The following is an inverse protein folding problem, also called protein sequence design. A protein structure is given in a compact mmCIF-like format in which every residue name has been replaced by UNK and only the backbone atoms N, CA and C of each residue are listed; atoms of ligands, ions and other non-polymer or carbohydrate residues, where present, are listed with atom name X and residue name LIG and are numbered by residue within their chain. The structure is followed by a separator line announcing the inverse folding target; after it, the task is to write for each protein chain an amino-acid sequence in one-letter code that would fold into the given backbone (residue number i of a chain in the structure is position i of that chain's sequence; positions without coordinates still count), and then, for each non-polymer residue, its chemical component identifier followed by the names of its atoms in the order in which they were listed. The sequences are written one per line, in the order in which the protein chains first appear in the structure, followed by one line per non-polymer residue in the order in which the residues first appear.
data_IF_005929662434
#
_entry.id   IF_005929662434
#
_cell.length_a   1.000
_cell.length_b   1.000
_cell.length_c   1.000
_cell.angle_alpha   90.00
_cell.angle_beta   90.00
_cell.angle_gamma   90.00
#
_symmetry.space_group_name_H-M   'P 1'
#
loop_
_entity.id
_entity.type
_entity.pdbx_description
1 polymer ?
#
# COMPACT_ATOMS: atom_id res chain seq x y z
N UNK A 1 -9.45 3.59 14.79
CA UNK A 1 -10.73 4.04 14.59
C UNK A 1 -11.24 4.78 13.36
N UNK A 2 -11.87 4.02 12.61
CA UNK A 2 -11.54 4.43 11.27
C UNK A 2 -12.19 6.21 11.27
N UNK A 3 -11.65 7.10 10.45
CA UNK A 3 -11.83 8.76 10.61
C UNK A 3 -12.64 9.60 9.43
N UNK A 4 -13.94 9.11 9.44
CA UNK A 4 -14.85 9.46 8.07
C UNK A 4 -15.52 11.05 9.01
N UNK A 5 -15.83 11.62 8.14
CA UNK A 5 -16.38 12.99 8.27
C UNK A 5 -18.14 12.85 8.15
N UNK A 6 -19.14 13.37 8.98
CA UNK A 6 -19.95 13.19 8.70
C UNK A 6 -20.72 13.25 7.25
N UNK A 7 -20.29 14.01 6.64
CA UNK A 7 -20.58 13.99 4.92
C UNK A 7 -20.46 13.12 4.26
N UNK A 8 -19.07 12.45 4.63
CA UNK A 8 -18.26 11.48 4.19
C UNK A 8 -19.66 10.05 4.33
N UNK A 9 -20.08 10.37 5.36
CA UNK A 9 -21.39 8.72 5.85
C UNK A 9 -22.67 9.42 5.52
N UNK A 10 -23.06 10.42 5.23
CA UNK A 10 -24.41 10.48 4.35
C UNK A 10 -24.58 10.46 3.30
N UNK A 11 -23.28 10.50 2.56
CA UNK A 11 -23.29 10.50 0.68
C UNK A 11 -22.98 9.09 0.27
N UNK A 12 -22.10 8.07 1.26
CA UNK A 12 -22.50 6.28 1.14
C UNK A 12 -22.73 5.65 -0.06
N UNK A 13 -23.04 6.31 -1.17
CA UNK A 13 -24.17 5.76 -2.27
C UNK A 13 -23.04 5.72 -3.19
N UNK A 14 -22.33 6.57 -3.46
CA UNK A 14 -20.92 6.66 -4.75
C UNK A 14 -20.29 5.81 -4.47
N UNK A 15 -19.36 4.82 -5.59
CA UNK A 15 -18.51 4.26 -5.93
C UNK A 15 -16.84 4.83 -4.92
N UNK A 16 -16.51 5.74 -4.66
CA UNK A 16 -15.80 6.56 -4.30
C UNK A 16 -15.87 6.72 -2.85
N UNK A 17 -17.05 6.55 -2.12
CA UNK A 17 -17.39 6.40 -0.88
C UNK A 17 -16.95 5.28 -0.24
N UNK A 18 -17.64 3.81 -0.93
CA UNK A 18 -17.20 2.77 -0.48
C UNK A 18 -16.04 2.30 -0.74
N UNK A 19 -15.38 2.98 -1.41
CA UNK A 19 -13.58 2.49 -1.28
C UNK A 19 -13.04 3.71 -0.37
N UNK A 20 -13.36 4.53 -0.12
CA UNK A 20 -13.34 5.34 1.31
C UNK A 20 -13.31 4.52 1.90
N UNK A 21 -14.35 4.00 2.69
CA UNK A 21 -14.98 2.99 3.58
C UNK A 21 -13.96 1.47 3.71
N UNK A 22 -13.58 1.02 2.37
CA UNK A 22 -12.79 0.11 2.86
C UNK A 22 -11.65 0.25 2.99
N UNK A 23 -10.68 1.40 2.71
CA UNK A 23 -9.81 1.90 3.43
C UNK A 23 -9.46 2.17 4.55
N UNK A 24 -10.44 2.66 5.26
CA UNK A 24 -10.84 3.02 6.84
C UNK A 24 -11.05 1.89 7.46
N UNK A 25 -11.43 0.70 6.58
CA UNK A 25 -11.45 -0.40 7.46
C UNK A 25 -10.48 -1.23 7.51
N UNK A 26 -9.83 -1.29 6.61
CA UNK A 26 -8.25 -1.67 6.39
C UNK A 26 -7.57 -1.48 7.19
N UNK A 27 -7.15 -0.26 7.86
CA UNK A 27 -6.76 0.33 9.30
C UNK A 27 -6.88 -0.54 10.59
N UNK A 28 -8.42 -1.50 10.69
CA UNK A 28 -7.98 -2.27 11.93
C UNK A 28 -7.19 -3.12 11.81
N UNK A 29 -6.86 -3.54 10.78
CA UNK A 29 -5.04 -4.64 10.65
C UNK A 29 -4.22 -3.68 10.71
N UNK A 30 -4.31 -2.81 9.62
CA UNK A 30 -2.89 -2.17 9.30
C UNK A 30 -2.59 -0.49 9.93
N UNK A 31 -2.27 -0.58 11.39
CA UNK A 31 -2.82 0.58 11.88
C UNK A 31 -3.16 0.17 13.73
N UNK A 32 -4.23 -0.24 13.23
CA UNK A 32 -4.60 -0.59 14.88
C UNK A 32 -4.31 -2.16 14.89
N UNK A 33 -4.49 -3.58 14.62
CA UNK A 33 -3.76 -4.89 15.00
C UNK A 33 -2.32 -4.59 14.61
N UNK A 34 -1.44 -4.34 13.61
CA UNK A 34 -0.10 -4.15 13.20
C UNK A 34 -0.11 -2.57 13.40
N UNK A 35 0.58 -2.31 14.06
CA UNK A 35 1.29 -0.75 14.30
C UNK A 35 2.47 -0.74 13.62
N UNK A 36 3.08 0.55 13.61
CA UNK A 36 4.49 1.16 12.71
C UNK A 36 5.19 1.59 14.07
N UNK A 37 6.44 0.64 14.05
CA UNK A 37 7.87 1.67 14.91
C UNK A 37 8.21 2.91 14.54
N UNK A 38 7.87 3.39 13.46
CA UNK A 38 8.17 5.05 13.27
C UNK A 38 7.45 5.50 12.26
N UNK A 39 7.35 6.20 11.95
CA UNK A 39 6.58 7.37 10.79
C UNK A 39 7.59 6.97 9.48
N UNK A 40 9.13 6.52 9.63
CA UNK A 40 9.52 6.16 8.23
C UNK A 40 8.91 4.90 7.67
N UNK A 41 8.39 4.11 8.30
CA UNK A 41 7.57 3.12 8.04
C UNK A 41 5.82 3.45 7.31
N UNK A 42 5.36 4.53 7.32
CA UNK A 42 4.25 4.77 7.56
C UNK A 42 3.09 4.09 6.10
N UNK A 43 4.35 3.39 5.31
CA UNK A 43 3.43 3.49 3.97
C UNK A 43 2.98 1.71 3.60
N UNK A 44 3.46 1.12 5.12
CA UNK A 44 2.86 0.09 5.93
C UNK A 44 1.27 0.31 6.20
N UNK A 45 0.97 1.34 6.61
CA UNK A 45 -0.77 1.88 7.29
C UNK A 45 -1.57 1.96 5.77
N UNK A 46 -0.71 2.86 5.04
CA UNK A 46 -1.53 3.84 4.40
C UNK A 46 -1.32 3.13 2.72
N UNK A 47 -0.22 2.39 2.83
CA UNK A 47 -0.12 1.52 1.12
C UNK A 47 -0.83 0.33 1.16
N UNK A 48 -1.19 -0.37 2.60
CA UNK A 48 -1.74 -1.60 2.70
C UNK A 48 -3.37 -0.98 2.57
N UNK A 49 -3.97 0.52 3.49
CA UNK A 49 -5.48 0.49 3.23
C UNK A 49 -5.30 0.81 1.81
N UNK A 50 -4.82 1.31 0.76
CA UNK A 50 -5.59 1.84 -0.20
C UNK A 50 -5.32 0.79 -0.73
N UNK A 51 -4.27 -0.12 -1.26
CA UNK A 51 -4.26 -1.41 -1.79
C UNK A 51 -5.65 -2.54 -1.84
N UNK A 52 -5.99 -2.93 -0.65
CA UNK A 52 -6.80 -3.19 -0.06
C UNK A 52 -8.12 -2.82 -0.49
N UNK A 53 -8.64 -1.66 -0.61
CA UNK A 53 -9.36 -0.88 -1.04
C UNK A 53 -9.58 -0.95 -2.76
N UNK A 54 -8.42 -1.29 -3.35
CA UNK A 54 -8.35 -1.44 -4.56
C UNK A 54 -8.46 -2.55 -4.70
N UNK A 55 -8.21 -3.73 -3.59
CA UNK A 55 -8.70 -5.42 -4.06
C UNK A 55 -9.81 -5.45 -3.56
N UNK A 56 -10.72 -4.67 -2.91
CA UNK A 56 -12.07 -4.74 -2.62
C UNK A 56 -12.66 -4.34 -3.99
N UNK A 57 -12.76 -3.39 -4.67
CA UNK A 57 -12.84 -3.14 -6.20
C UNK A 57 -12.64 -4.32 -6.92
N UNK A 58 -11.90 -4.68 -7.14
CA UNK A 58 -11.37 -6.40 -7.71
C UNK A 58 -12.62 -7.24 -7.51
N UNK A 59 -12.84 -7.87 -6.02
CA UNK A 59 -14.02 -8.70 -5.57
C UNK A 59 -14.88 -8.27 -5.62
N UNK A 60 -15.65 -7.03 -6.38
CA UNK A 60 -17.10 -6.52 -6.54
C UNK A 60 -17.18 -6.26 -7.66
N UNK A 61 -16.17 -5.23 -8.45
CA UNK A 61 -16.25 -5.12 -9.81
C UNK A 61 -15.37 -5.91 -10.78
N UNK A 62 -14.63 -6.46 -10.38
CA UNK A 62 -13.65 -7.52 -11.28
C UNK A 62 -12.10 -6.91 -11.71
N UNK A 63 -11.59 -7.78 -12.46
CA UNK A 63 -10.22 -7.33 -12.95
C UNK A 63 -10.07 -6.18 -13.07
N UNK A 64 -11.18 -5.52 -14.28
CA UNK A 64 -10.75 -4.19 -15.44
C UNK A 64 -10.86 -3.01 -14.26
N UNK A 65 -12.14 -3.24 -13.71
CA UNK A 65 -11.93 -2.53 -12.35
C UNK A 65 -11.06 -1.65 -11.46
N UNK A 66 -9.93 -3.08 -10.92
CA UNK A 66 -8.94 -3.04 -10.51
C UNK A 66 -7.66 -2.03 -11.42
N UNK A 67 -7.49 -2.67 -12.29
CA UNK A 67 -6.58 -2.44 -13.42
C UNK A 67 -6.84 -1.14 -13.73
N UNK A 68 -7.84 -0.56 -13.67
CA UNK A 68 -8.22 0.84 -13.66
C UNK A 68 -7.39 1.72 -12.73
N UNK A 69 -7.67 1.28 -11.58
CA UNK A 69 -7.35 1.89 -10.30
C UNK A 69 -5.78 1.84 -10.09
N UNK A 70 -5.28 0.51 -10.37
CA UNK A 70 -3.52 0.86 -10.72
C UNK A 70 -3.28 1.77 -12.02
N UNK A 71 -3.91 1.96 -12.73
CA UNK A 71 -3.58 2.73 -13.62
C UNK A 71 -3.67 4.78 -12.97
N UNK A 72 -4.76 4.45 -12.62
CA UNK A 72 -4.63 5.82 -11.92
C UNK A 72 -3.85 6.14 -10.65
N UNK A 73 -3.51 5.14 -9.91
CA UNK A 73 -2.46 5.45 -9.17
C UNK A 73 -1.12 5.42 -9.75
N UNK A 74 -0.54 4.98 -10.91
CA UNK A 74 0.83 5.10 -11.84
C UNK A 74 1.02 6.45 -12.43
N UNK A 75 -0.69 7.18 -12.58
CA UNK A 75 -0.13 8.74 -13.37
C UNK A 75 0.01 9.82 -12.32
N UNK A 76 -0.84 9.73 -10.93
CA UNK A 76 -0.53 9.72 -9.79
C UNK A 76 0.76 9.77 -9.33
N UNK A 77 1.41 8.61 -8.98
CA UNK A 77 2.82 8.79 -8.93
C UNK A 77 3.88 9.25 -10.17
N UNK A 78 3.27 9.41 -11.43
CA UNK A 78 4.01 9.99 -12.50
C UNK A 78 4.30 11.50 -12.11
N UNK A 79 2.69 12.31 -11.96
CA UNK A 79 2.56 13.28 -11.72
C UNK A 79 3.89 13.59 -9.61
N UNK A 80 3.54 13.02 -8.77
CA UNK A 80 4.28 13.32 -8.33
C UNK A 80 5.97 13.49 -8.63
N UNK A 81 6.84 12.71 -9.08
CA UNK A 81 7.86 12.35 -9.43
C UNK A 81 8.30 13.67 -10.62
N UNK A 82 7.09 13.90 -11.52
CA UNK A 82 7.02 15.78 -12.41
C UNK A 82 7.40 16.81 -11.61
N UNK A 83 6.83 16.55 -10.42
CA UNK A 83 6.92 17.54 -9.08
C UNK A 83 7.96 17.66 -8.15
N UNK A 84 8.87 16.77 -8.70
CA UNK A 84 9.87 16.28 -7.55
C UNK A 84 9.66 15.85 -6.19
N UNK A 85 8.40 15.37 -5.87
CA UNK A 85 7.85 14.82 -4.54
C UNK A 85 8.17 13.35 -4.12
N UNK A 86 8.59 12.77 -5.58
CA UNK A 86 9.24 11.09 -4.62
C UNK A 86 10.15 10.98 -3.83
N UNK A 87 9.72 9.90 -3.18
CA UNK A 87 10.82 9.71 -1.82
C UNK A 87 10.60 8.45 -1.68
N UNK A 88 11.70 7.65 -1.09
CA UNK A 88 11.45 6.27 -1.07
C UNK A 88 10.57 5.91 -0.10
N UNK A 89 10.09 4.62 0.03
CA UNK A 89 9.09 3.75 0.82
C UNK A 89 9.28 4.01 2.11
N UNK A 90 10.57 4.02 2.62
CA UNK A 90 11.01 4.19 3.87
C UNK A 90 12.14 5.36 4.18
N UNK A 91 11.38 6.55 4.60
CA UNK A 91 12.00 7.37 4.73
C UNK A 91 12.22 8.14 5.85
N UNK A 92 13.31 8.43 6.36
CA UNK A 92 13.69 8.99 7.78
C UNK A 92 13.72 10.62 8.08
N UNK A 93 13.60 11.44 7.10
CA UNK A 93 13.81 12.89 6.86
C UNK A 93 12.64 13.33 6.84
N UNK A 94 11.08 13.02 7.51
CA UNK A 94 10.13 13.60 7.31
C UNK A 94 10.29 15.02 7.85
N UNK A 95 9.55 15.95 7.50
CA UNK A 95 9.88 17.27 8.56
C UNK A 95 9.04 17.71 9.51
N UNK A 96 7.65 17.10 9.03
CA UNK A 96 6.39 16.89 10.15
C UNK A 96 5.59 16.09 10.13
N UNK A 97 5.05 15.36 10.58
CA UNK A 97 3.64 14.73 10.57
C UNK A 97 3.24 14.75 8.86
N UNK A 98 2.62 16.58 8.86
CA UNK A 98 1.82 16.70 7.47
C UNK A 98 2.69 16.08 6.28
N UNK A 99 4.01 16.33 6.36
CA UNK A 99 4.59 15.69 4.91
C UNK A 99 4.71 14.10 5.05
N UNK A 100 4.68 13.49 5.84
CA UNK A 100 4.65 12.19 6.04
C UNK A 100 2.86 11.50 5.51
N UNK A 101 2.20 12.11 6.00
CA UNK A 101 0.56 11.97 5.38
C UNK A 101 0.41 12.62 3.72
N UNK A 102 1.64 12.75 3.36
CA UNK A 102 1.71 12.97 1.79
C UNK A 102 1.58 11.74 0.93
N UNK A 103 1.25 12.00 -0.62
CA UNK A 103 0.63 11.26 -1.20
C UNK A 103 1.67 9.74 -1.24
N UNK A 104 2.59 9.59 -0.93
CA UNK A 104 3.46 9.01 -1.59
C UNK A 104 3.70 7.67 -0.69
N UNK A 105 3.51 7.55 0.75
CA UNK A 105 2.59 6.50 1.17
C UNK A 105 1.60 5.57 0.67
N UNK A 106 0.51 5.92 0.35
CA UNK A 106 -0.38 5.46 0.01
C UNK A 106 -0.09 5.06 -1.42
N UNK A 107 -0.03 6.41 -2.76
CA UNK A 107 0.43 6.01 -3.79
C UNK A 107 1.26 4.74 -4.46
N UNK A 108 2.47 5.21 -3.95
CA UNK A 108 3.81 4.25 -4.01
C UNK A 108 3.35 3.09 -3.20
N UNK A 109 2.93 2.60 -1.85
CA UNK A 109 2.88 1.79 -1.04
C UNK A 109 2.03 0.68 -1.73
N UNK A 110 0.65 1.49 -2.45
CA UNK A 110 -0.11 0.56 -2.75
C UNK A 110 0.52 -0.27 -4.50
N UNK A 111 1.17 0.68 -5.03
CA UNK A 111 1.95 0.23 -6.25
C UNK A 111 2.79 -0.43 -6.09
N UNK A 112 3.56 -0.91 -4.91
CA UNK A 112 4.63 -2.17 -4.34
C UNK A 112 3.64 -3.33 -4.31
N UNK A 113 2.93 -2.86 -3.82
CA UNK A 113 1.78 -4.37 -3.41
C UNK A 113 1.48 -5.00 -4.50
N UNK A 114 1.27 -4.20 -4.94
CA UNK A 114 0.38 -4.72 -6.48
C UNK A 114 1.64 -5.79 -7.50
N UNK A 115 2.93 -4.49 -7.51
CA UNK A 115 3.85 -5.02 -7.99
C UNK A 115 4.39 -6.72 -6.99
N UNK A 116 4.06 -6.70 -5.70
CA UNK A 116 4.64 -7.66 -5.45
C UNK A 116 3.89 -9.05 -5.64
N UNK A 117 2.38 -8.56 -5.53
CA UNK A 117 1.18 -9.58 -5.90
C UNK A 117 1.87 -10.53 -6.59
N UNK A 118 1.91 -9.75 -8.02
CA UNK A 118 2.23 -9.40 -9.51
C UNK A 118 3.44 -10.84 -9.77
N UNK A 119 4.42 -10.36 -8.91
CA UNK A 119 5.62 -11.28 -8.98
C UNK A 119 5.68 -12.53 -8.04
N UNK A 120 4.81 -12.57 -7.31
CA UNK A 120 4.36 -13.74 -6.63
C UNK A 120 3.70 -14.81 -6.71
N UNK A 121 1.82 -14.12 -7.60
CA UNK A 121 1.08 -14.48 -7.64
C UNK A 121 -0.01 -14.80 -6.44
N UNK A 122 -1.57 -14.42 -6.75
CA UNK A 122 -2.25 -14.40 -5.83
C UNK A 122 -1.86 -15.10 -4.39
N UNK A 123 -2.05 -16.08 -4.45
CA UNK A 123 -1.75 -17.56 -3.77
C UNK A 123 -0.93 -17.59 -2.36
N UNK A 124 0.38 -16.90 -3.09
CA UNK A 124 2.05 -16.64 -2.06
C UNK A 124 1.41 -15.17 -1.76
N UNK A 125 0.78 -14.59 -2.29
CA UNK A 125 0.92 -13.23 -2.32
C UNK A 125 -0.27 -12.63 -0.61
N UNK A 126 -1.26 -13.60 -1.23
CA UNK A 126 -1.87 -13.40 0.29
C UNK A 126 -2.13 -14.45 1.08
N UNK A 127 -1.27 -15.80 1.11
CA UNK A 127 -0.74 -16.34 2.37
C UNK A 127 0.56 -15.18 2.89
N UNK A 128 1.35 -14.41 2.64
CA UNK A 128 2.27 -13.80 2.84
C UNK A 128 1.41 -12.50 3.70
N UNK A 129 0.41 -11.74 3.06
CA UNK A 129 -0.37 -10.74 3.75
C UNK A 129 -0.82 -11.06 5.21
N UNK A 130 -1.58 -13.00 4.85
CA UNK A 130 -2.01 -13.65 6.38
C UNK A 130 -1.03 -13.99 6.97
N UNK A 131 0.02 -14.38 7.03
CA UNK A 131 1.43 -14.52 7.74
C UNK A 131 2.23 -13.24 8.46
N UNK A 132 1.90 -12.27 7.61
CA UNK A 132 2.41 -10.66 8.14
C UNK A 132 1.71 -10.53 9.07
N UNK A 133 0.07 -10.12 9.29
CA UNK A 133 -0.77 -9.63 9.80
C UNK A 133 -0.74 -10.87 11.02
N UNK A 134 -1.24 -12.13 11.02
CA UNK A 134 -1.36 -13.05 12.34
C UNK A 134 0.23 -12.84 13.39
N UNK A 135 1.05 -13.07 12.30
CA UNK A 135 2.28 -12.84 13.22
C UNK A 135 3.29 -11.51 14.01
N UNK A 136 2.70 -10.73 13.58
CA UNK A 136 2.57 -9.31 14.21
C UNK A 136 1.68 -8.75 14.95
N UNK A 137 0.53 -9.30 15.53
CA UNK A 137 -0.55 -9.07 15.62
C UNK A 137 -0.43 -8.30 17.45
N UNK A 138 -0.75 -7.09 17.55
CA UNK A 138 -0.40 -6.16 18.38
C UNK A 138 0.93 -6.04 19.09
N UNK A 139 1.64 -5.79 17.79
CA UNK A 139 3.22 -5.25 17.82
C UNK A 139 3.41 -4.27 16.90
N UNK A 140 4.66 -3.77 17.08
CA UNK A 140 4.69 -2.45 16.02
C UNK A 140 6.07 -3.02 15.28
N UNK A 141 5.66 -2.53 14.16
CA UNK A 141 6.57 -3.15 13.04
C UNK A 141 7.49 -2.41 12.18
N UNK A 142 8.22 -2.59 11.23
CA UNK A 142 8.92 -1.95 10.15
C UNK A 142 8.97 -2.79 9.15
N UNK A 143 9.38 -2.22 7.90
CA UNK A 143 9.56 -2.91 6.51
C UNK A 143 10.30 -3.88 6.48
N UNK A 144 11.38 -4.76 7.06
CA UNK A 144 12.31 -6.15 7.31
C UNK A 144 10.42 -6.76 7.98
N UNK A 145 10.07 -6.83 8.73
CA UNK A 145 9.20 -7.28 9.20
C UNK A 145 8.18 -7.73 8.30
N UNK A 146 7.86 -7.03 7.50
CA UNK A 146 7.10 -7.18 6.15
C UNK A 146 7.97 -8.33 5.24
N UNK A 147 8.57 -7.90 4.79
CA UNK A 147 9.42 -8.26 3.79
C UNK A 147 9.67 -10.14 4.48
N UNK A 148 10.51 -10.16 5.37
CA UNK A 148 10.65 -11.36 6.19
C UNK A 148 9.38 -11.96 5.87
N UNK A 149 8.27 -11.64 6.77
CA UNK A 149 6.63 -12.32 6.54
C UNK A 149 6.62 -13.30 4.78
N UNK A 150 7.21 -12.37 3.83
CA UNK A 150 6.74 -12.21 2.41
C UNK A 150 8.02 -13.16 1.97
N UNK A 151 9.16 -13.51 2.39
CA UNK A 151 9.95 -14.42 2.37
C UNK A 151 9.82 -15.61 2.45
N UNK A 152 9.78 -15.64 4.13
CA UNK A 152 8.68 -16.65 4.51
C UNK A 152 7.40 -17.67 4.19
N UNK A 153 6.51 -16.97 3.48
CA UNK A 153 5.29 -17.03 2.68
C UNK A 153 5.97 -18.32 1.35
N UNK A 154 6.73 -17.34 0.10
CA UNK A 154 7.22 -17.90 -0.74
C UNK A 154 8.46 -18.52 -0.73
N UNK A 155 9.17 -18.72 0.44
CA UNK A 155 10.41 -19.54 0.29
C UNK A 155 11.43 -18.81 -0.75
N UNK A 156 11.49 -17.18 -0.63
CA UNK A 156 12.47 -16.60 -1.57
C UNK A 156 12.68 -15.82 -1.14
N UNK A 157 14.23 -15.36 -1.80
CA UNK A 157 14.87 -14.33 -1.26
C UNK A 157 14.40 -12.62 -2.23
N UNK A 158 13.83 -12.02 -1.23
CA UNK A 158 12.76 -10.51 -1.79
C UNK A 158 13.93 -9.50 -1.33
N UNK A 159 14.92 -9.34 -0.78
CA UNK A 159 15.73 -8.77 -0.89
C UNK A 159 16.02 -7.67 -2.20
N UNK A 160 15.78 -8.12 -2.96
CA UNK A 160 16.25 -7.31 -4.38
C UNK A 160 14.51 -6.47 -4.82
N UNK A 161 13.66 -7.13 -4.30
CA UNK A 161 12.56 -6.51 -4.89
C UNK A 161 12.03 -5.12 -3.10
N UNK A 162 12.95 -5.13 -2.05
CA UNK A 162 12.64 -4.58 -1.28
C UNK A 162 13.89 -3.68 -1.27
N UNK A 163 14.75 -3.37 -2.12
CA UNK A 163 16.02 -2.57 -2.61
C UNK A 163 15.03 -1.28 -3.15
N UNK A 164 16.04 -0.03 -2.19
CA UNK A 164 15.09 1.36 -2.50
C UNK A 164 15.93 1.69 -3.87
N UNK A 165 16.35 0.96 -4.90
CA UNK A 165 16.25 1.32 -6.18
C UNK A 165 15.32 0.19 -6.90
N UNK A 166 14.87 -0.44 -6.76
CA UNK A 166 13.58 -1.27 -7.07
C UNK A 166 12.13 -1.01 -6.76
N UNK A 167 12.41 -0.23 -5.73
CA UNK A 167 11.29 0.37 -5.34
C UNK A 167 11.02 1.92 -6.34
N UNK A 168 12.12 2.48 -6.41
CA UNK A 168 11.88 4.12 -7.06
C UNK A 168 11.65 3.75 -8.34
N UNK A 169 12.09 2.80 -8.99
CA UNK A 169 11.54 2.09 -10.51
C UNK A 169 9.64 1.96 -10.68
N UNK A 170 9.15 1.80 -9.18
CA UNK A 170 7.53 1.74 -9.18
C UNK A 170 6.99 2.49 -10.13
N UNK A 171 5.96 2.32 -11.33
CA UNK A 171 4.90 3.60 -12.04
C UNK A 171 5.89 3.55 -13.05
N UNK A 172 7.13 3.78 -13.17
CA UNK A 172 8.01 3.59 -14.44
C UNK A 172 6.85 2.72 -15.48
N UNK A 173 6.31 3.50 -16.42
CA UNK A 173 5.65 2.72 -17.57
C UNK A 173 7.14 2.26 -18.55
N UNK A 174 7.47 1.04 -18.60
CA UNK A 174 8.58 0.26 -19.55
C UNK A 174 7.93 1.50 -20.89
N UNK A 175 9.14 2.09 -20.97
CA UNK A 175 9.35 2.65 -22.61
C UNK A 175 10.29 1.25 -22.90
N UNK A 176 9.70 -0.16 -22.63
CA UNK A 176 10.48 -0.52 -23.96
C UNK A 176 10.15 -0.44 -25.80
N UNK A 177 10.87 0.56 -26.39
CA UNK A 177 10.70 0.50 -27.71
C UNK A 177 11.21 -1.13 -28.26
#
# INVERSE_FOLDING_TARGET
MALMSQDDLTNLTAKDDVQLMAHELAHQWWGVTVGIRSWSDFWLNEGFAEFLSDAYIEKHHGRAAYEKQIAELQERMKKLREEGKDRPLHWEKWKDAHEALGQIPYVKGALFLDRLRKELGDEIFWRGIGLYTSSNARRLVDSRDFEQAMEKASGRDLKALFDERSIAEIGQVGGDC
#
